data_IF_130612722785
#
_entry.id   IF_130612722785
#
_cell.length_a   1.000
_cell.length_b   1.000
_cell.length_c   1.000
_cell.angle_alpha   90.00
_cell.angle_beta   90.00
_cell.angle_gamma   90.00
#
_symmetry.space_group_name_H-M   'P 1'
#
loop_
_entity.id
_entity.type
_entity.pdbx_description
1 polymer ?
#
# COMPACT_ATOMS: atom_id res chain seq x y z
N UNK A 1 -9.97 -15.15 1.55
CA UNK A 1 -9.13 -15.96 1.41
C UNK A 1 -8.80 -17.41 1.41
N UNK A 2 -7.92 -17.97 1.22
CA UNK A 2 -7.66 -19.13 1.12
C UNK A 2 -6.03 -19.69 0.96
N UNK A 3 -6.24 -20.85 2.12
CA UNK A 3 -4.83 -21.36 1.90
C UNK A 3 -4.43 -21.51 0.19
N UNK A 4 -3.14 -21.48 -0.29
CA UNK A 4 -2.14 -22.30 -1.37
C UNK A 4 -0.95 -22.67 -1.14
N UNK A 5 -0.94 -24.09 -1.54
CA UNK A 5 0.23 -24.91 -1.87
C UNK A 5 1.03 -23.96 -2.56
N UNK A 6 2.87 -23.55 -1.87
CA UNK A 6 3.38 -22.95 -2.79
C UNK A 6 4.28 -23.45 -4.00
N UNK A 7 4.22 -24.98 -3.97
CA UNK A 7 4.77 -25.24 -4.68
C UNK A 7 3.77 -25.28 -6.28
N UNK A 8 2.48 -25.39 -6.22
CA UNK A 8 1.44 -24.93 -7.06
C UNK A 8 1.64 -23.68 -8.12
N UNK A 9 2.47 -22.46 -7.08
CA UNK A 9 2.62 -21.14 -7.60
C UNK A 9 3.87 -20.73 -8.12
N UNK A 10 4.33 -19.45 -8.28
CA UNK A 10 5.50 -19.08 -8.92
C UNK A 10 6.23 -18.65 -7.79
N UNK A 11 6.17 -18.54 -6.46
CA UNK A 11 6.64 -18.62 -5.22
C UNK A 11 6.99 -19.60 -5.01
N UNK A 12 7.10 -21.03 -5.30
CA UNK A 12 7.38 -22.03 -4.82
C UNK A 12 8.75 -21.75 -4.48
N UNK A 13 9.99 -21.39 -4.78
CA UNK A 13 11.48 -21.26 -4.41
C UNK A 13 11.23 -19.91 -3.52
N UNK A 14 10.78 -18.73 -3.86
CA UNK A 14 10.88 -17.86 -2.98
C UNK A 14 10.57 -18.35 -1.41
N UNK A 15 9.15 -19.10 -1.70
CA UNK A 15 8.65 -19.40 -0.17
C UNK A 15 9.66 -20.57 0.44
N UNK A 16 10.38 -21.04 -0.10
CA UNK A 16 11.43 -22.37 0.69
C UNK A 16 12.89 -21.33 1.17
N UNK A 17 12.94 -20.38 0.65
CA UNK A 17 14.33 -19.69 0.69
C UNK A 17 13.80 -18.37 1.96
N UNK A 18 12.77 -17.57 1.61
CA UNK A 18 12.47 -16.57 2.36
C UNK A 18 11.37 -16.60 3.29
N UNK A 19 10.47 -17.61 3.79
CA UNK A 19 9.59 -17.80 4.60
C UNK A 19 10.34 -17.27 5.95
N UNK A 20 11.43 -18.42 6.63
CA UNK A 20 11.59 -18.30 7.74
C UNK A 20 13.17 -17.57 7.34
N UNK A 21 13.52 -16.92 6.71
CA UNK A 21 14.51 -15.69 6.76
C UNK A 21 14.52 -14.82 7.82
N UNK A 22 15.87 -14.09 9.02
CA UNK A 22 15.49 -13.17 9.75
C UNK A 22 14.97 -11.82 9.07
N UNK A 23 15.08 -11.88 7.93
CA UNK A 23 15.00 -10.60 7.38
C UNK A 23 14.96 -10.53 5.63
N UNK A 24 12.93 -10.78 5.49
CA UNK A 24 12.62 -11.56 4.17
C UNK A 24 12.33 -10.05 3.76
N UNK A 25 12.34 -9.09 4.22
CA UNK A 25 11.87 -7.52 3.72
C UNK A 25 13.08 -7.38 2.78
N UNK A 26 12.26 -6.27 1.55
CA UNK A 26 13.09 -5.58 1.10
C UNK A 26 12.55 -4.07 0.19
N UNK A 27 13.43 -3.29 0.60
CA UNK A 27 12.69 -1.85 0.19
C UNK A 27 13.20 -0.88 -0.87
N UNK A 28 12.45 -0.32 -1.74
CA UNK A 28 12.69 0.10 -2.87
C UNK A 28 12.80 1.48 -2.54
N UNK A 29 13.39 2.43 -3.03
CA UNK A 29 12.87 3.63 -3.46
C UNK A 29 12.81 4.24 -4.51
N UNK A 30 12.02 5.00 -5.01
CA UNK A 30 11.68 5.49 -6.16
C UNK A 30 10.87 7.13 -6.64
N UNK A 31 11.70 8.13 -7.20
CA UNK A 31 11.17 9.16 -7.34
C UNK A 31 10.09 9.14 -8.47
N UNK A 32 8.79 9.35 -8.06
CA UNK A 32 7.78 9.81 -8.78
C UNK A 32 7.59 11.08 -9.61
N UNK A 33 6.87 11.04 -10.40
CA UNK A 33 6.78 12.15 -11.55
C UNK A 33 5.17 12.38 -10.76
N UNK A 34 4.75 13.09 -10.51
CA UNK A 34 2.92 13.63 -9.55
C UNK A 34 2.58 14.59 -10.36
N UNK A 35 3.17 15.11 -11.15
CA UNK A 35 2.56 16.65 -11.74
C UNK A 35 1.18 16.82 -11.95
N UNK A 36 0.82 15.38 -12.76
CA UNK A 36 -0.56 15.08 -13.09
C UNK A 36 -1.40 14.60 -12.21
N UNK A 37 -1.17 14.21 -11.25
CA UNK A 37 -1.74 14.03 -10.06
C UNK A 37 -1.90 14.85 -9.17
N UNK A 38 -1.06 15.90 -9.01
CA UNK A 38 -1.04 17.08 -8.35
C UNK A 38 -2.17 18.19 -9.16
N UNK A 39 -2.17 18.31 -10.56
CA UNK A 39 -3.37 18.77 -11.49
C UNK A 39 -4.93 18.22 -11.58
N UNK A 40 -4.49 17.10 -11.29
CA UNK A 40 -6.23 16.49 -10.61
C UNK A 40 -7.00 16.37 -9.96
N UNK A 41 -5.70 16.48 -8.56
CA UNK A 41 -6.47 16.62 -7.55
C UNK A 41 -6.71 17.88 -7.04
N UNK A 42 -6.57 19.35 -8.00
CA UNK A 42 -6.70 20.64 -7.34
C UNK A 42 -8.04 20.97 -8.40
N UNK A 43 -7.89 20.62 -9.76
CA UNK A 43 -9.02 20.73 -10.60
C UNK A 43 -10.35 19.99 -10.52
N UNK A 44 -10.28 18.72 -9.64
CA UNK A 44 -11.57 18.14 -9.43
C UNK A 44 -11.79 18.11 -7.98
N UNK A 45 -10.95 19.00 -7.31
CA UNK A 45 -10.77 18.72 -5.23
C UNK A 45 -11.57 18.09 -4.67
N UNK A 46 -10.16 17.33 -5.34
CA UNK A 46 -10.04 15.64 -4.82
C UNK A 46 -8.48 15.22 -4.01
N UNK A 47 -8.93 14.76 -2.98
CA UNK A 47 -7.47 14.76 -1.56
C UNK A 47 -6.68 13.96 -2.48
N UNK A 48 -5.38 14.61 -2.46
CA UNK A 48 -4.03 14.08 -3.02
C UNK A 48 -3.72 12.65 -2.52
N UNK A 49 -3.71 12.46 -0.76
CA UNK A 49 -3.71 10.89 -0.32
C UNK A 49 -4.58 9.91 -0.86
N UNK A 50 -5.95 10.07 -1.00
CA UNK A 50 -7.10 9.37 -1.58
C UNK A 50 -6.52 8.77 -3.36
N UNK A 51 -6.24 9.92 -3.93
CA UNK A 51 -5.58 9.72 -5.23
C UNK A 51 -4.51 9.00 -5.22
N UNK A 52 -3.18 8.99 -4.27
CA UNK A 52 -2.11 7.76 -4.00
C UNK A 52 -2.61 6.70 -3.63
N UNK A 53 -3.62 6.44 -2.85
CA UNK A 53 -4.31 5.06 -2.23
C UNK A 53 -4.91 4.35 -3.66
N UNK A 54 -5.65 5.47 -4.64
CA UNK A 54 -5.92 4.85 -5.62
C UNK A 54 -5.50 4.32 -6.53
N UNK A 55 -4.49 5.06 -6.90
CA UNK A 55 -3.19 4.73 -8.10
C UNK A 55 -2.31 3.58 -7.43
N UNK A 56 -2.28 3.81 -5.84
CA UNK A 56 -1.35 2.36 -5.44
C UNK A 56 -2.38 0.91 -5.82
N UNK A 57 -3.74 0.79 -5.37
CA UNK A 57 -4.42 -0.30 -5.56
C UNK A 57 -4.80 -0.56 -7.13
N UNK A 58 -4.45 0.36 -7.85
CA UNK A 58 -4.80 0.75 -9.46
C UNK A 58 -3.61 -0.11 -10.15
N UNK A 59 -2.15 0.07 -9.58
CA UNK A 59 -1.15 -0.17 -9.60
C UNK A 59 -0.92 -2.18 -9.19
N UNK A 60 -1.03 -1.95 -7.99
CA UNK A 60 -1.48 -3.50 -7.32
C UNK A 60 -2.50 -4.65 -8.16
N UNK A 61 -3.35 -4.00 -8.64
CA UNK A 61 -4.64 -4.94 -8.96
C UNK A 61 -3.78 -5.61 -10.21
N UNK A 62 -2.68 -5.07 -11.16
CA UNK A 62 -2.07 -5.46 -12.05
C UNK A 62 -0.85 -6.65 -12.30
N UNK A 63 -1.09 -6.35 -10.65
CA UNK A 63 0.54 -7.81 -10.48
C UNK A 63 -0.10 -8.75 -9.59
N UNK A 64 -0.03 -10.25 -10.17
CA UNK A 64 -0.51 -10.58 -9.45
C UNK A 64 -0.15 -11.68 -7.73
N UNK A 65 0.42 -11.26 -7.75
CA UNK A 65 1.44 -11.34 -6.28
C UNK A 65 1.25 -10.04 -5.52
N UNK A 66 0.55 -9.35 -5.52
CA UNK A 66 -0.52 -8.64 -4.46
C UNK A 66 -1.56 -8.99 -4.02
N UNK A 67 -2.12 -10.14 -5.11
CA UNK A 67 -3.44 -11.27 -4.49
C UNK A 67 -3.01 -12.68 -3.85
N UNK A 68 -1.27 -12.56 -3.12
CA UNK A 68 -0.83 -13.67 -2.12
C UNK A 68 -0.08 -13.03 -0.91
N UNK A 69 -0.44 -13.42 0.30
CA UNK A 69 0.34 -13.18 1.00
C UNK A 69 1.07 -14.22 1.95
N UNK A 70 2.09 -14.13 2.58
CA UNK A 70 2.53 -15.18 3.64
C UNK A 70 1.77 -15.19 4.98
N UNK A 71 1.45 -15.66 5.66
CA UNK A 71 0.99 -15.18 7.04
C UNK A 71 1.03 -16.63 7.99
N UNK A 72 2.15 -16.68 8.98
CA UNK A 72 2.34 -17.28 9.63
C UNK A 72 3.24 -18.64 8.71
N UNK A 73 3.49 -19.78 8.39
CA UNK A 73 4.04 -20.29 7.78
C UNK A 73 3.38 -20.69 6.55
N UNK A 74 2.47 -20.46 5.91
CA UNK A 74 1.04 -20.12 4.83
C UNK A 74 1.85 -19.07 3.96
N UNK A 75 1.11 -19.91 2.75
CA UNK A 75 1.05 -18.93 1.60
C UNK A 75 -0.87 -18.91 1.51
N UNK A 76 -0.97 -17.01 1.79
CA UNK A 76 -2.91 -17.05 1.29
C UNK A 76 -2.55 -16.09 -0.03
N UNK A 77 -4.26 -16.90 -0.53
CA UNK A 77 -4.80 -16.13 -1.50
C UNK A 77 -5.74 -15.20 -1.23
N UNK A 78 -5.95 -14.19 -1.88
CA UNK A 78 -7.39 -13.23 -1.58
C UNK A 78 -7.48 -13.23 -3.13
N UNK A 79 -8.76 -12.72 -3.35
CA UNK A 79 -9.82 -12.66 -4.22
C UNK A 79 -9.70 -10.42 -4.79
N UNK A 80 -9.52 -10.10 -3.46
CA UNK A 80 -9.54 -8.64 -3.07
C UNK A 80 -8.40 -7.98 -2.94
N UNK A 81 -8.20 -6.82 -3.48
CA UNK A 81 -7.12 -5.94 -2.58
C UNK A 81 -7.52 -5.04 -2.02
N UNK A 82 -7.27 -4.46 -0.78
CA UNK A 82 -7.36 -2.92 -0.07
C UNK A 82 -6.75 -2.20 0.38
N UNK A 83 -6.20 -1.10 0.23
CA UNK A 83 -5.17 -0.28 0.54
C UNK A 83 -5.49 0.61 1.77
N UNK A 84 -4.48 0.53 2.79
CA UNK A 84 -4.78 1.23 3.59
C UNK A 84 -4.16 2.24 3.91
N UNK A 85 -4.42 3.26 4.77
CA UNK A 85 -4.24 4.76 5.13
C UNK A 85 -4.38 5.26 6.70
N UNK A 86 -3.34 5.63 7.11
CA UNK A 86 -3.76 6.31 8.58
C UNK A 86 -4.31 7.41 8.68
N UNK A 87 -5.17 7.38 9.57
CA UNK A 87 -6.29 8.70 10.04
C UNK A 87 -6.07 8.96 11.14
N UNK A 88 -5.97 10.36 11.43
CA UNK A 88 -6.00 11.37 12.69
C UNK A 88 -7.95 11.24 13.27
N UNK A 89 -7.63 11.03 14.50
CA UNK A 89 -8.99 10.50 15.25
C UNK A 89 -9.05 11.79 15.97
N UNK A 90 -10.79 11.85 16.93
CA UNK A 90 -11.17 12.82 17.23
C UNK A 90 -10.40 12.94 19.06
N UNK A 91 -9.48 11.89 18.79
CA UNK A 91 -8.78 11.85 20.55
C UNK A 91 -7.47 12.58 20.23
N UNK A 92 -6.91 13.09 19.09
CA UNK A 92 -5.86 13.16 18.54
C UNK A 92 -4.53 12.02 18.81
N UNK A 93 -5.01 11.30 18.56
CA UNK A 93 -4.19 9.58 18.01
C UNK A 93 -4.30 9.58 16.75
N UNK A 94 -4.20 8.44 16.22
CA UNK A 94 -4.09 8.37 14.86
C UNK A 94 -4.65 6.59 14.89
N UNK A 95 -5.65 6.06 14.09
CA UNK A 95 -5.95 4.54 13.61
C UNK A 95 -6.02 4.51 11.69
N UNK A 96 -6.02 2.81 11.97
CA UNK A 96 -5.55 2.26 10.75
C UNK A 96 -7.15 2.44 9.83
N UNK A 97 -7.41 2.47 8.12
CA UNK A 97 -8.03 2.41 7.83
C UNK A 97 -8.27 2.18 6.27
N UNK A 98 -8.35 1.16 6.27
CA UNK A 98 -8.19 -0.32 5.27
C UNK A 98 -9.80 -0.02 4.06
N UNK A 99 -8.90 0.47 3.06
CA UNK A 99 -10.17 0.87 1.59
C UNK A 99 -10.11 -0.08 0.86
N UNK A 100 -11.38 -0.91 0.50
CA UNK A 100 -11.21 -1.76 -0.22
C UNK A 100 -11.22 -1.31 -1.83
N UNK A 101 -10.46 -2.07 -2.20
CA UNK A 101 -9.94 -0.94 -4.00
C UNK A 101 -11.20 -1.36 -4.73
N UNK A 102 -11.72 -0.54 -5.72
CA UNK A 102 -12.30 -1.03 -6.70
C UNK A 102 -11.71 0.11 -8.10
N UNK A 103 -12.10 -0.04 -8.85
CA UNK A 103 -11.43 0.59 -10.15
C UNK A 103 -12.41 2.08 -10.91
N UNK A 104 -13.26 2.03 -10.05
CA UNK A 104 -14.23 3.36 -10.34
C UNK A 104 -13.49 4.44 -9.29
N UNK A 105 -12.95 5.62 -9.50
CA UNK A 105 -12.44 6.32 -9.16
C UNK A 105 -13.46 7.13 -8.02
N UNK A 106 -14.92 7.41 -8.22
CA UNK A 106 -15.99 7.86 -7.86
C UNK A 106 -16.01 7.34 -6.43
N UNK A 107 -16.59 5.81 -7.23
CA UNK A 107 -16.57 4.98 -5.70
C UNK A 107 -15.72 4.78 -4.77
N UNK A 108 -14.28 5.24 -5.22
CA UNK A 108 -13.36 4.71 -4.33
C UNK A 108 -13.11 6.15 -3.42
N UNK A 109 -13.70 7.42 -3.74
CA UNK A 109 -13.10 8.12 -3.81
C UNK A 109 -14.17 8.57 -2.50
N UNK A 110 -15.57 7.92 -3.13
CA UNK A 110 -16.75 7.78 -1.55
C UNK A 110 -16.64 7.24 -0.66
N UNK A 111 -16.03 5.63 -0.59
CA UNK A 111 -15.42 5.26 0.50
C UNK A 111 -14.75 5.84 1.22
N UNK A 112 -13.63 5.91 0.72
CA UNK A 112 -12.80 6.62 1.67
C UNK A 112 -12.81 8.08 2.29
N UNK A 113 -13.85 9.10 1.64
CA UNK A 113 -14.59 9.98 2.33
C UNK A 113 -15.27 9.42 3.64
N UNK A 114 -16.41 8.26 3.42
CA UNK A 114 -16.77 7.57 4.46
C UNK A 114 -16.24 7.10 5.47
N UNK A 115 -15.32 6.23 5.19
CA UNK A 115 -14.67 5.44 5.72
C UNK A 115 -13.63 6.18 6.54
N UNK A 116 -12.82 6.78 6.01
CA UNK A 116 -11.70 7.90 6.78
C UNK A 116 -13.19 9.17 7.70
N UNK A 117 -14.01 9.49 7.37
CA UNK A 117 -14.87 9.86 8.77
C UNK A 117 -15.63 9.33 9.77
N UNK A 118 -15.92 7.87 9.08
CA UNK A 118 -16.03 6.88 10.53
C UNK A 118 -15.08 6.93 11.58
N UNK A 119 -13.74 6.10 10.82
CA UNK A 119 -12.56 5.98 11.95
C UNK A 119 -12.47 7.06 12.67
N UNK A 120 -11.89 8.30 12.15
CA UNK A 120 -11.86 9.67 12.29
C UNK A 120 -12.55 9.79 14.06
N UNK A 121 -14.23 9.52 13.49
CA UNK A 121 -15.02 9.90 14.46
C UNK A 121 -15.10 8.65 16.05
N UNK A 122 -15.10 7.26 15.22
CA UNK A 122 -15.14 5.99 16.23
C UNK A 122 -13.66 6.07 17.27
N UNK A 123 -12.15 6.37 16.72
CA UNK A 123 -11.61 5.94 17.14
C UNK A 123 -11.20 4.44 17.12
N UNK A 124 -12.17 4.47 16.41
CA UNK A 124 -11.15 2.38 16.24
C UNK A 124 -11.21 2.50 14.35
N UNK A 125 -10.09 1.05 14.65
CA UNK A 125 -9.75 0.79 13.12
C UNK A 125 -10.87 0.02 12.53
N UNK A 126 -10.87 0.84 10.93
CA UNK A 126 -11.29 0.14 9.99
C UNK A 126 -10.65 -1.15 8.80
N UNK A 127 -10.46 -2.68 9.67
CA UNK A 127 -9.89 -3.25 9.01
C UNK A 127 -10.25 -4.42 8.36
N UNK A 128 -9.78 -4.75 6.97
CA UNK A 128 -9.84 -6.05 6.22
C UNK A 128 -9.53 -6.77 5.57
N UNK A 129 -8.30 -7.03 6.51
CA UNK A 129 -7.34 -8.42 6.17
C UNK A 129 -7.52 -9.47 6.31
N UNK A 130 -8.98 -9.52 7.08
CA UNK A 130 -9.25 -11.14 6.64
C UNK A 130 -10.33 -11.39 5.59
N UNK A 131 -10.62 -10.32 4.39
CA UNK A 131 -11.34 -10.60 3.30
C UNK A 131 -9.99 -9.87 2.12
N UNK A 132 -9.50 -8.94 2.24
CA UNK A 132 -8.84 -8.32 1.47
C UNK A 132 -7.40 -8.33 1.72
N UNK A 133 -6.19 -8.63 0.47
CA UNK A 133 -5.05 -8.21 1.21
C UNK A 133 -4.79 -6.92 1.15
N UNK A 134 -4.15 -6.25 2.15
CA UNK A 134 -3.81 -5.19 2.66
C UNK A 134 -2.66 -4.34 2.17
N UNK A 135 -2.64 -3.41 1.35
CA UNK A 135 -1.20 -2.56 1.25
C UNK A 135 -1.12 -1.63 2.38
N UNK A 136 -0.61 -1.66 3.22
CA UNK A 136 -0.34 -0.72 4.03
C UNK A 136 0.59 1.01 3.69
N UNK A 137 -0.01 1.93 3.60
CA UNK A 137 0.47 2.86 3.31
C UNK A 137 0.49 4.17 4.99
N UNK A 138 1.80 4.36 4.61
CA UNK A 138 2.10 6.24 6.00
C UNK A 138 2.34 7.27 4.97
N UNK A 139 1.71 8.33 4.73
CA UNK A 139 2.25 9.80 4.43
C UNK A 139 2.52 10.48 5.32
N UNK A 140 3.50 10.84 5.52
CA UNK A 140 3.93 12.01 5.90
C UNK A 140 3.80 13.33 5.34
N UNK A 141 3.14 14.12 5.35
CA UNK A 141 2.24 14.83 4.08
C UNK A 141 3.32 16.39 4.81
N UNK A 142 3.52 16.45 5.95
CA UNK A 142 4.30 18.05 6.18
C UNK A 142 5.56 17.53 6.34
N UNK A 143 5.81 17.01 6.28
CA UNK A 143 7.50 16.85 6.75
C UNK A 143 8.30 16.40 4.81
N UNK A 144 8.94 16.77 4.28
CA UNK A 144 10.08 16.13 3.64
C UNK A 144 11.07 15.55 4.16
N UNK A 145 11.06 13.89 3.27
CA UNK A 145 11.65 12.95 3.97
C UNK A 145 12.30 12.08 2.19
N UNK A 146 13.37 11.91 2.41
CA UNK A 146 13.92 11.47 1.19
C UNK A 146 13.65 9.61 1.14
N UNK A 147 13.41 8.97 2.35
CA UNK A 147 12.79 7.56 2.05
C UNK A 147 12.99 7.30 3.68
N UNK A 148 11.81 6.12 3.82
CA UNK A 148 11.96 5.65 5.21
C UNK A 148 11.88 3.72 5.29
N UNK A 149 12.63 2.92 5.62
CA UNK A 149 12.98 1.82 5.86
C UNK A 149 12.34 1.19 6.85
N UNK A 150 11.44 0.37 7.11
CA UNK A 150 10.52 0.21 8.31
C UNK A 150 11.31 -1.58 8.99
N UNK A 151 11.94 -1.50 10.04
CA UNK A 151 12.56 -2.57 10.59
C UNK A 151 11.32 -3.86 10.61
N UNK A 152 11.46 -5.28 10.25
CA UNK A 152 10.52 -6.40 10.20
C UNK A 152 10.65 -6.57 11.65
N UNK A 153 9.40 -6.42 12.12
CA UNK A 153 8.78 -7.03 13.40
C UNK A 153 8.73 -8.61 13.26
N UNK A 154 8.31 -9.06 12.09
CA UNK A 154 8.47 -10.85 12.33
C UNK A 154 6.17 -10.73 12.73
N UNK A 155 5.52 -9.97 12.57
CA UNK A 155 4.49 -9.48 12.78
C UNK A 155 3.65 -9.11 11.24
N UNK A 156 4.22 -8.66 10.76
CA UNK A 156 3.41 -7.85 9.07
C UNK A 156 4.03 -8.02 8.15
N UNK A 157 3.73 -9.02 6.61
CA UNK A 157 4.35 -9.31 6.04
C UNK A 157 3.74 -8.36 4.79
N UNK A 158 2.71 -7.62 4.73
CA UNK A 158 2.35 -7.25 4.06
C UNK A 158 2.86 -5.49 3.52
N UNK A 159 2.56 -5.21 2.09
CA UNK A 159 3.05 -4.59 1.57
C UNK A 159 3.02 -3.23 1.34
N UNK A 160 4.16 -2.51 1.88
CA UNK A 160 4.02 -0.74 2.79
C UNK A 160 4.52 0.18 1.88
N UNK A 161 3.83 1.18 1.73
CA UNK A 161 4.44 2.12 1.12
C UNK A 161 4.43 3.28 1.65
N UNK A 162 5.18 4.37 2.00
CA UNK A 162 5.41 5.22 2.74
C UNK A 162 6.30 6.68 1.63
N UNK A 163 5.35 7.53 1.78
CA UNK A 163 5.70 9.14 1.21
C UNK A 163 5.92 10.21 2.25
N UNK A 164 6.50 11.48 1.76
CA UNK A 164 6.38 12.74 2.75
C UNK A 164 6.11 13.68 1.66
N UNK A 165 6.17 14.68 1.97
CA UNK A 165 5.74 15.91 1.17
C UNK A 165 6.24 16.14 -0.36
N UNK A 166 5.50 15.78 -1.54
CA UNK A 166 6.40 16.21 -2.74
C UNK A 166 6.52 17.95 -2.62
N UNK A 167 7.92 17.78 -3.97
CA UNK A 167 8.75 18.79 -3.91
C UNK A 167 8.18 19.27 -5.14
N UNK A 168 8.12 20.47 -5.78
CA UNK A 168 7.62 21.42 -6.86
C UNK A 168 8.96 22.13 -7.52
N UNK A 169 9.63 21.82 -8.64
CA UNK A 169 9.95 22.15 -9.32
C UNK A 169 9.80 22.99 -10.72
N UNK A 170 9.89 23.77 -11.17
CA UNK A 170 9.34 24.83 -12.52
C UNK A 170 8.52 23.87 -13.30
N UNK A 171 8.66 23.00 -13.70
CA UNK A 171 7.75 22.05 -15.00
C UNK A 171 7.46 20.74 -14.30
N UNK A 172 7.87 20.42 -13.03
CA UNK A 172 7.84 18.94 -12.60
C UNK A 172 7.51 19.29 -10.60
N UNK A 173 6.48 18.62 -10.56
CA UNK A 173 6.44 18.10 -9.11
C UNK A 173 6.63 16.13 -8.76
N UNK A 174 7.27 16.06 -8.06
CA UNK A 174 8.08 14.90 -7.50
C UNK A 174 7.55 14.42 -6.02
N UNK A 175 7.60 13.12 -5.97
CA UNK A 175 7.15 12.34 -4.72
C UNK A 175 8.16 11.36 -4.69
N UNK A 176 9.23 11.02 -3.56
CA UNK A 176 9.83 9.96 -3.43
C UNK A 176 8.90 9.18 -2.74
N UNK A 177 9.07 8.04 -3.02
CA UNK A 177 8.25 6.93 -2.08
C UNK A 177 9.40 5.88 -1.83
N UNK A 178 8.92 5.49 -0.55
CA UNK A 178 9.85 3.88 -0.45
C UNK A 178 8.81 3.00 -0.23
N UNK A 179 9.02 1.92 -0.87
CA UNK A 179 8.08 0.40 -0.77
C UNK A 179 9.04 -0.16 -0.32
N UNK A 180 8.51 -1.09 0.60
CA UNK A 180 8.41 -2.19 1.33
C UNK A 180 7.61 -3.45 0.83
N UNK A 181 8.34 -4.60 0.80
CA UNK A 181 7.51 -5.70 0.75
C UNK A 181 8.59 -6.91 1.02
N UNK A 182 7.38 -8.47 1.17
CA UNK A 182 7.91 -9.76 1.87
C UNK A 182 8.68 -10.27 0.67
N UNK A 183 10.17 -10.98 0.28
CA UNK A 183 10.16 -11.11 -0.76
C UNK A 183 10.05 -13.16 -1.25
N UNK A 184 9.35 -13.12 -0.03
CA UNK A 184 8.25 -14.23 -0.56
C UNK A 184 7.31 -14.13 -1.44
N UNK A 185 6.48 -13.25 -0.95
CA UNK A 185 5.13 -12.72 -1.67
C UNK A 185 5.38 -12.37 -3.17
N UNK A 186 6.70 -11.19 -3.83
CA UNK A 186 7.00 -10.76 -4.87
C UNK A 186 8.78 -10.45 -4.69
N UNK A 187 9.21 -10.80 -5.72
CA UNK A 187 10.78 -10.30 -6.20
C UNK A 187 11.02 -9.08 -7.02
N UNK A 188 12.11 -8.31 -6.76
CA UNK A 188 12.15 -7.21 -7.42
C UNK A 188 11.70 -6.89 -9.36
N UNK A 189 11.06 -7.85 -10.15
CA UNK A 189 10.57 -7.78 -11.02
C UNK A 189 8.85 -7.22 -11.19
N UNK A 190 8.49 -7.98 -9.97
CA UNK A 190 7.05 -7.63 -9.35
C UNK A 190 6.80 -6.42 -9.38
N UNK A 191 7.88 -5.84 -7.96
CA UNK A 191 7.93 -4.61 -7.59
C UNK A 191 8.23 -3.64 -8.43
N UNK A 192 9.17 -3.63 -9.32
CA UNK A 192 9.28 -2.66 -10.52
C UNK A 192 7.95 -2.97 -11.39
N UNK A 193 7.48 -3.96 -11.89
CA UNK A 193 6.40 -3.82 -12.65
C UNK A 193 5.12 -2.72 -11.59
N UNK A 194 5.01 -2.91 -10.46
CA UNK A 194 4.14 -2.23 -9.48
C UNK A 194 4.40 -0.59 -9.81
N UNK A 195 5.87 -0.08 -9.49
CA UNK A 195 6.11 0.74 -9.72
C UNK A 195 5.88 1.55 -11.12
N UNK A 196 6.24 0.81 -12.19
CA UNK A 196 5.87 1.39 -13.30
C UNK A 196 4.67 1.80 -13.48
N UNK A 197 3.57 1.01 -13.14
CA UNK A 197 2.34 1.11 -13.40
C UNK A 197 1.45 2.62 -12.87
#
# INVERSE_FOLDING_TARGET
MKEVNPQTTTRAYAFEMWMNAPMPMVTFFKTLDVSNLVKISRKRKLKFNMLMCYCIGMAASKVKEFYMLPIGNKLMEYDSIAVNTIVANSSGEVNSCDLPFCVNLQQFNNDYLHLTRQVAQSCTNHDLSHQSMVIGTSALVQYKIDGAVGMYSGIFNNPFMIWGKYKRAWFKTTLTVSFQFHHTQMDGAHAGKFLKN
#
